data_IF_995984317613
#
_entry.id   IF_995984317613
#
_cell.length_a   1.000
_cell.length_b   1.000
_cell.length_c   1.000
_cell.angle_alpha   90.00
_cell.angle_beta   90.00
_cell.angle_gamma   90.00
#
_symmetry.space_group_name_H-M   'P 1'
#
loop_
_entity.id
_entity.type
_entity.pdbx_description
1 polymer ?
#
# COMPACT_ATOMS: atom_id res chain seq x y z
N UNK A 1 -10.30 -39.35 -7.91
CA UNK A 1 -10.36 -38.34 -8.70
C UNK A 1 -11.98 -38.25 -9.73
N UNK A 2 -12.99 -38.35 -9.26
CA UNK A 2 -14.03 -38.39 -10.38
C UNK A 2 -14.36 -37.02 -10.70
N UNK A 3 -14.55 -35.72 -10.08
CA UNK A 3 -14.98 -34.27 -10.67
C UNK A 3 -13.84 -33.81 -11.24
N UNK A 4 -12.52 -34.16 -11.15
CA UNK A 4 -11.47 -33.42 -11.49
C UNK A 4 -11.32 -32.28 -10.70
N UNK A 5 -12.20 -31.76 -9.54
CA UNK A 5 -11.80 -30.78 -8.67
C UNK A 5 -10.40 -30.76 -8.14
N UNK A 6 -9.86 -29.84 -7.75
CA UNK A 6 -8.65 -29.25 -6.64
C UNK A 6 -8.98 -29.15 -5.38
N UNK A 7 -8.51 -29.81 -4.19
CA UNK A 7 -8.52 -29.26 -2.98
C UNK A 7 -8.09 -28.00 -2.54
N UNK A 8 -8.83 -26.58 -2.48
CA UNK A 8 -8.85 -25.54 -2.61
C UNK A 8 -8.28 -24.79 -1.53
N UNK A 9 -7.42 -23.93 -1.13
CA UNK A 9 -7.23 -22.82 0.35
C UNK A 9 -8.42 -21.94 0.04
N UNK A 10 -8.16 -21.55 1.82
CA UNK A 10 -9.52 -20.80 1.68
C UNK A 10 -9.59 -19.40 1.36
N UNK A 11 -10.73 -19.05 0.46
CA UNK A 11 -10.91 -17.57 -0.11
C UNK A 11 -10.46 -17.76 -1.68
N UNK A 12 -10.28 -19.28 -1.77
CA UNK A 12 -9.88 -19.45 -3.54
C UNK A 12 -11.05 -20.74 -4.04
N UNK A 13 -11.35 -20.34 -5.12
CA UNK A 13 -12.24 -21.25 -6.03
C UNK A 13 -12.05 -21.28 -7.63
N UNK A 14 -13.14 -21.85 -8.13
CA UNK A 14 -13.01 -22.64 -9.44
C UNK A 14 -11.96 -24.06 -9.61
N UNK A 15 -12.15 -24.65 -10.96
CA UNK A 15 -12.09 -26.20 -10.62
C UNK A 15 -10.23 -26.42 -10.20
N UNK A 16 -9.46 -25.40 -10.70
CA UNK A 16 -8.14 -25.59 -10.50
C UNK A 16 -7.47 -24.65 -9.38
N UNK A 17 -8.33 -24.16 -8.58
CA UNK A 17 -8.23 -23.60 -7.44
C UNK A 17 -7.28 -21.99 -8.24
N UNK A 18 -7.68 -21.31 -8.87
CA UNK A 18 -6.86 -20.27 -9.56
C UNK A 18 -7.92 -19.02 -9.66
N UNK A 19 -9.20 -18.61 -8.63
CA UNK A 19 -9.99 -17.93 -9.27
C UNK A 19 -10.26 -17.39 -7.56
N UNK A 20 -10.31 -16.18 -7.35
CA UNK A 20 -10.43 -15.59 -6.06
C UNK A 20 -11.96 -15.63 -6.05
N UNK A 21 -12.68 -15.80 -4.40
CA UNK A 21 -14.02 -16.12 -3.94
C UNK A 21 -14.61 -15.08 -4.12
N UNK A 22 -15.70 -15.04 -3.96
CA UNK A 22 -16.86 -13.87 -4.59
C UNK A 22 -16.08 -12.62 -3.04
N UNK A 23 -15.60 -11.64 -3.19
CA UNK A 23 -15.78 -10.27 -1.74
C UNK A 23 -14.17 -10.50 -1.60
N UNK A 24 -13.70 -11.16 -2.58
CA UNK A 24 -11.73 -11.52 -2.14
C UNK A 24 -10.89 -11.22 -3.28
N UNK A 25 -9.54 -11.00 -3.19
CA UNK A 25 -8.54 -10.35 -4.48
C UNK A 25 -7.49 -11.72 -4.40
N UNK A 26 -6.47 -11.42 -5.47
CA UNK A 26 -5.47 -11.75 -5.20
C UNK A 26 -4.77 -9.88 -5.25
N UNK A 27 -3.96 -10.34 -4.25
CA UNK A 27 -3.24 -8.55 -3.94
C UNK A 27 -1.58 -8.64 -5.05
N UNK A 28 -1.71 -7.63 -5.16
CA UNK A 28 -0.30 -7.80 -6.41
C UNK A 28 0.93 -7.49 -4.92
N UNK A 29 1.69 -7.26 -6.04
CA UNK A 29 3.33 -7.27 -4.70
C UNK A 29 3.27 -5.82 -4.00
N UNK A 30 2.01 -4.91 -4.63
CA UNK A 30 2.55 -3.45 -3.78
C UNK A 30 1.14 -3.40 -2.84
N UNK A 31 0.87 -4.30 -2.34
CA UNK A 31 -0.38 -4.46 -1.22
C UNK A 31 -0.22 -3.99 -0.21
N UNK A 32 0.91 -3.85 -0.14
CA UNK A 32 1.63 -2.84 1.48
C UNK A 32 2.04 -1.51 1.19
N UNK A 33 1.21 -0.56 1.30
CA UNK A 33 1.53 0.83 1.07
C UNK A 33 1.21 1.50 1.94
N UNK A 34 2.78 2.14 2.43
CA UNK A 34 2.35 3.15 3.35
C UNK A 34 3.07 4.77 2.96
N UNK A 35 1.89 5.63 3.06
CA UNK A 35 2.05 6.87 2.34
C UNK A 35 3.03 8.41 3.45
N UNK A 36 3.83 8.38 2.77
CA UNK A 36 5.07 9.24 3.99
C UNK A 36 3.86 10.61 4.30
N UNK A 37 3.13 10.92 3.62
CA UNK A 37 2.61 12.42 3.86
C UNK A 37 1.71 12.44 5.24
N UNK A 38 1.21 11.23 5.78
CA UNK A 38 0.79 10.52 6.80
C UNK A 38 1.98 10.11 8.16
N UNK A 39 3.02 10.07 7.69
CA UNK A 39 4.00 10.18 8.88
C UNK A 39 4.31 11.82 9.48
N UNK A 40 4.97 11.28 10.45
CA UNK A 40 5.21 12.09 11.83
C UNK A 40 7.09 12.90 11.52
N UNK A 41 6.86 13.89 12.16
CA UNK A 41 8.24 14.41 11.99
C UNK A 41 8.88 13.88 13.31
N UNK A 42 10.57 13.26 13.60
CA UNK A 42 10.80 12.46 14.64
C UNK A 42 10.94 13.65 15.70
N UNK A 43 10.98 14.91 15.84
CA UNK A 43 11.79 15.49 16.49
C UNK A 43 10.83 16.33 17.70
N UNK A 44 9.23 16.54 16.77
CA UNK A 44 8.10 16.64 17.67
C UNK A 44 6.48 16.39 17.06
N UNK A 45 6.85 14.74 16.60
CA UNK A 45 5.74 13.83 16.25
C UNK A 45 4.53 14.50 16.04
N UNK A 46 4.88 15.78 14.77
CA UNK A 46 3.93 16.65 14.65
C UNK A 46 4.02 16.46 12.46
N UNK A 47 3.11 16.44 12.07
CA UNK A 47 2.69 15.94 10.26
C UNK A 47 3.91 16.28 9.63
N UNK A 48 4.19 15.63 8.94
CA UNK A 48 5.60 15.67 7.48
C UNK A 48 5.02 16.57 7.24
N UNK A 49 5.43 18.08 6.54
CA UNK A 49 5.22 18.89 4.67
C UNK A 49 5.43 18.03 4.15
N UNK A 50 4.64 18.06 3.59
CA UNK A 50 4.04 17.71 1.70
C UNK A 50 3.45 18.71 0.93
N UNK A 51 3.68 18.16 -0.40
CA UNK A 51 3.60 18.80 -1.64
C UNK A 51 2.95 17.85 -2.77
N UNK A 52 2.41 18.84 -3.78
CA UNK A 52 1.32 17.94 -4.12
C UNK A 52 1.89 18.52 -5.61
N UNK A 53 2.09 18.91 -6.51
CA UNK A 53 2.61 19.57 -7.91
C UNK A 53 2.81 18.33 -8.57
N UNK A 54 1.83 17.97 -9.72
CA UNK A 54 1.84 17.26 -10.76
C UNK A 54 2.80 17.20 -12.13
N UNK A 55 3.61 18.53 -11.80
CA UNK A 55 4.66 18.87 -12.90
C UNK A 55 5.97 18.33 -12.18
N UNK A 56 5.64 18.76 -11.17
CA UNK A 56 7.21 18.45 -10.50
C UNK A 56 7.84 16.80 -10.02
N UNK A 57 6.34 16.33 -8.97
CA UNK A 57 6.24 14.86 -9.31
C UNK A 57 4.66 14.43 -9.05
N UNK A 58 4.72 13.48 -10.30
CA UNK A 58 3.15 13.50 -10.61
C UNK A 58 2.43 11.81 -10.39
N UNK A 59 1.64 11.29 -10.38
CA UNK A 59 1.59 10.10 -10.19
C UNK A 59 2.02 8.75 -8.73
N UNK A 60 1.76 9.76 -7.92
CA UNK A 60 1.63 9.56 -6.46
C UNK A 60 0.49 8.94 -6.27
N UNK A 61 0.14 8.46 -5.44
CA UNK A 61 -0.90 6.84 -4.66
C UNK A 61 -1.80 8.18 -3.96
N UNK A 62 -1.54 9.01 -3.26
CA UNK A 62 -2.63 9.56 -2.26
C UNK A 62 -2.37 10.55 -2.19
N UNK A 63 -2.53 11.71 -1.25
CA UNK A 63 -2.07 13.13 -1.12
C UNK A 63 -1.15 13.75 -1.92
N UNK A 64 0.10 13.35 -1.86
CA UNK A 64 1.48 13.93 -2.91
C UNK A 64 3.12 13.60 -2.63
N UNK A 65 3.77 14.06 -1.88
CA UNK A 65 4.77 13.96 -1.82
C UNK A 65 5.84 14.33 -0.85
N UNK A 66 6.72 13.64 0.01
CA UNK A 66 7.38 14.47 0.93
C UNK A 66 8.59 14.51 0.36
N UNK A 67 9.27 16.04 0.78
CA UNK A 67 10.39 16.72 0.74
C UNK A 67 11.09 16.73 1.61
N UNK A 68 12.38 15.68 1.38
CA UNK A 68 13.28 16.17 2.36
C UNK A 68 14.28 17.24 2.67
N UNK A 69 14.19 17.82 3.62
CA UNK A 69 15.10 19.28 3.77
C UNK A 69 15.74 18.81 5.06
N UNK A 70 17.09 20.03 5.46
CA UNK A 70 17.36 20.26 6.97
C UNK A 70 16.56 20.44 7.73
N UNK A 71 15.19 20.99 7.21
CA UNK A 71 13.93 21.41 8.69
C UNK A 71 13.58 19.58 8.57
N UNK A 72 13.64 18.96 7.96
CA UNK A 72 12.45 17.43 8.01
C UNK A 72 13.67 16.84 6.96
N UNK A 73 14.59 16.25 8.04
CA UNK A 73 15.24 14.94 7.29
C UNK A 73 15.40 13.51 7.83
N UNK A 74 14.06 13.59 8.37
CA UNK A 74 13.42 12.24 9.08
C UNK A 74 12.22 12.06 9.17
N UNK A 75 11.12 10.93 8.26
CA UNK A 75 10.34 10.68 8.40
C UNK A 75 10.04 9.54 9.12
N UNK A 76 9.09 9.38 10.37
CA UNK A 76 8.61 8.22 10.72
C UNK A 76 7.25 7.87 10.75
N UNK A 77 7.16 6.76 9.99
CA UNK A 77 5.32 6.12 10.14
C UNK A 77 5.43 5.59 11.06
N UNK A 78 4.23 5.33 11.61
CA UNK A 78 3.22 4.45 12.50
C UNK A 78 2.87 3.25 11.59
N UNK A 79 3.38 2.30 11.67
CA UNK A 79 3.27 1.26 11.05
C UNK A 79 2.43 0.50 12.38
N UNK A 80 1.42 -0.14 11.87
CA UNK A 80 0.44 -0.46 12.24
C UNK A 80 0.92 -2.12 12.57
#
# INVERSE_FOLDING_TARGET
>A
KQTGQCVCRSSIVGRDCNQPAMGHYFPSLHHLQYELEDGLTKKHQTPVRYEFDINEFGNFSWKGYVRYSTLQSEVQLPIQ
#
